data_IF_586344435032
#
_entry.id   IF_586344435032
#
_cell.length_a   1.000
_cell.length_b   1.000
_cell.length_c   1.000
_cell.angle_alpha   90.00
_cell.angle_beta   90.00
_cell.angle_gamma   90.00
#
_symmetry.space_group_name_H-M   'P 1'
#
loop_
_entity.id
_entity.type
_entity.pdbx_description
1 polymer ?
#
# COMPACT_ATOMS: atom_id res chain seq x y z
N UNK A 1 1.44 29.40 16.46
CA UNK A 1 0.50 28.31 16.88
C UNK A 1 0.79 26.94 15.78
N UNK A 2 1.68 26.20 16.32
CA UNK A 2 2.43 25.30 15.30
C UNK A 2 1.22 24.01 15.29
N UNK A 3 0.39 23.69 14.34
CA UNK A 3 -0.60 22.17 14.32
C UNK A 3 0.28 21.41 14.41
N UNK A 4 0.64 20.61 14.89
CA UNK A 4 1.44 19.26 15.06
C UNK A 4 0.26 18.64 14.25
N UNK A 5 0.35 18.16 13.25
CA UNK A 5 -0.35 16.98 12.17
C UNK A 5 -0.41 16.15 13.11
N UNK A 6 -1.45 15.75 13.38
CA UNK A 6 -1.79 14.25 13.64
C UNK A 6 -1.43 13.44 12.45
N UNK A 7 -0.62 12.84 12.70
CA UNK A 7 0.13 11.10 11.89
C UNK A 7 -0.98 10.45 11.53
N UNK A 8 -1.74 10.61 10.35
CA UNK A 8 -2.56 9.38 10.14
C UNK A 8 -2.18 8.28 10.41
N UNK A 9 -2.56 7.44 10.33
CA UNK A 9 -2.65 5.81 10.27
C UNK A 9 -2.23 5.46 9.11
N UNK A 10 -0.95 4.98 8.92
CA UNK A 10 -0.78 4.36 7.82
C UNK A 10 -1.52 2.58 7.51
N UNK A 11 -2.65 2.92 6.38
CA UNK A 11 -2.92 1.76 6.19
C UNK A 11 -2.70 0.76 5.11
N UNK A 12 -3.23 -0.80 5.04
CA UNK A 12 -2.52 -1.50 4.22
C UNK A 12 -3.08 -2.51 3.71
N UNK A 13 -3.57 -2.22 2.97
CA UNK A 13 -5.00 -3.19 1.83
C UNK A 13 -4.19 -4.19 0.80
N UNK A 14 -4.67 -5.38 1.04
CA UNK A 14 -4.20 -6.64 0.41
C UNK A 14 -5.02 -7.20 -0.38
N UNK A 15 -5.02 -7.48 -1.48
CA UNK A 15 -5.38 -8.65 -2.77
C UNK A 15 -4.53 -9.48 -3.35
N UNK A 16 -5.29 -10.45 -3.25
CA UNK A 16 -4.53 -12.17 -3.84
C UNK A 16 -5.04 -12.57 -4.95
N UNK A 17 -4.62 -13.31 -5.38
CA UNK A 17 -5.07 -14.17 -6.95
C UNK A 17 -4.15 -15.35 -7.16
N UNK A 18 -5.02 -16.57 -7.58
CA UNK A 18 -4.10 -17.65 -7.70
C UNK A 18 -3.19 -17.07 -8.55
N UNK A 19 -3.55 -16.40 -9.43
CA UNK A 19 -3.04 -16.46 -11.31
C UNK A 19 -3.20 -14.77 -11.53
N UNK A 20 -2.54 -14.35 -12.90
CA UNK A 20 -2.67 -12.88 -13.23
C UNK A 20 -3.91 -13.56 -14.46
N UNK A 21 -4.79 -13.15 -14.56
CA UNK A 21 -5.69 -12.87 -15.26
C UNK A 21 -7.25 -13.93 -14.99
N UNK A 22 -7.18 -14.42 -13.38
CA UNK A 22 -8.48 -14.92 -12.97
C UNK A 22 -9.04 -13.96 -12.28
N UNK A 23 -10.38 -13.87 -12.16
CA UNK A 23 -11.50 -13.55 -12.21
C UNK A 23 -11.54 -12.24 -13.52
N UNK A 24 -11.38 -12.67 -14.21
CA UNK A 24 -11.65 -11.17 -15.34
C UNK A 24 -11.13 -9.77 -14.97
N UNK A 25 -10.30 -9.56 -13.94
CA UNK A 25 -9.82 -8.48 -13.45
C UNK A 25 -8.28 -8.05 -13.46
N UNK A 26 -7.44 -7.05 -13.61
CA UNK A 26 -6.33 -6.54 -13.12
C UNK A 26 -6.11 -6.76 -11.55
N UNK A 27 -5.32 -7.15 -10.87
CA UNK A 27 -5.26 -7.32 -9.66
C UNK A 27 -4.98 -5.72 -9.23
N UNK A 28 -4.09 -5.15 -9.36
CA UNK A 28 -4.62 -3.82 -9.42
C UNK A 28 -5.86 -3.08 -9.27
N UNK A 29 -6.59 -3.26 -10.41
CA UNK A 29 -7.78 -2.15 -10.27
C UNK A 29 -8.72 -2.82 -9.01
N UNK A 30 -8.59 -4.13 -9.36
CA UNK A 30 -9.05 -5.03 -7.73
C UNK A 30 -8.66 -4.22 -6.88
N UNK A 31 -7.68 -4.38 -5.84
CA UNK A 31 -7.30 -3.93 -5.39
C UNK A 31 -7.55 -2.31 -5.01
N UNK A 32 -7.62 -1.77 -6.24
CA UNK A 32 -7.76 -0.18 -5.90
C UNK A 32 -9.09 0.02 -5.76
N UNK A 33 -10.31 -0.50 -6.64
CA UNK A 33 -11.62 -0.83 -5.98
C UNK A 33 -11.95 -1.64 -4.55
N UNK A 34 -11.26 -2.41 -4.48
CA UNK A 34 -11.61 -2.98 -2.38
C UNK A 34 -11.02 -1.49 -1.63
N UNK A 35 -10.05 -0.78 -1.85
CA UNK A 35 -9.55 0.07 -1.57
C UNK A 35 -10.75 1.38 -1.14
N UNK A 36 -11.10 1.63 -2.74
CA UNK A 36 -11.89 2.76 -3.10
C UNK A 36 -13.27 2.63 -2.18
N UNK A 37 -13.98 1.10 -1.95
CA UNK A 37 -15.13 0.96 -1.10
C UNK A 37 -14.95 1.01 0.26
N UNK A 38 -14.01 0.14 0.69
CA UNK A 38 -13.72 -0.04 2.22
C UNK A 38 -13.45 1.22 2.48
N UNK A 39 -12.87 2.83 2.07
CA UNK A 39 -12.83 3.75 2.15
C UNK A 39 -14.29 4.89 2.28
N UNK A 40 -15.20 4.45 1.40
CA UNK A 40 -16.08 4.76 0.77
C UNK A 40 -17.50 4.47 1.75
N UNK A 41 -17.06 3.53 2.23
CA UNK A 41 -18.26 2.55 3.24
C UNK A 41 -18.27 3.15 4.43
N UNK A 42 -17.02 3.61 4.94
CA UNK A 42 -16.98 4.13 6.44
C UNK A 42 -16.88 6.16 6.56
N UNK A 43 -18.01 6.49 6.46
CA UNK A 43 -18.16 7.73 6.09
C UNK A 43 -17.67 8.68 7.91
N UNK A 44 -17.51 8.09 8.93
CA UNK A 44 -17.29 8.57 10.12
C UNK A 44 -15.52 7.93 10.19
N UNK A 45 -15.32 7.64 10.11
CA UNK A 45 -13.47 7.21 9.77
C UNK A 45 -12.58 8.11 10.17
N UNK A 46 -11.71 8.00 10.90
CA UNK A 46 -10.35 9.08 10.62
C UNK A 46 -9.85 8.59 9.33
N UNK A 47 -9.53 8.07 8.76
CA UNK A 47 -9.38 7.87 7.41
C UNK A 47 -9.96 8.79 6.36
N UNK A 48 -11.42 9.04 6.27
CA UNK A 48 -11.90 10.12 5.46
C UNK A 48 -11.26 11.23 5.60
N UNK A 49 -11.22 11.55 7.08
CA UNK A 49 -10.85 12.64 7.55
C UNK A 49 -9.83 13.48 7.26
N UNK A 50 -8.75 12.49 7.22
CA UNK A 50 -7.43 12.37 7.09
C UNK A 50 -6.85 12.67 5.59
N UNK A 51 -5.62 13.16 5.10
CA UNK A 51 -4.84 12.87 4.13
C UNK A 51 -4.11 11.62 4.35
N UNK A 52 -4.66 10.54 4.61
CA UNK A 52 -3.77 9.21 5.00
C UNK A 52 -3.33 8.48 4.01
N UNK A 53 -1.90 8.39 4.01
CA UNK A 53 -1.67 7.48 2.82
C UNK A 53 -1.55 6.06 3.04
N UNK A 54 -1.89 5.34 2.19
CA UNK A 54 -2.02 4.28 2.14
C UNK A 54 -1.00 2.95 1.27
N UNK A 55 -0.90 1.90 1.90
CA UNK A 55 -0.05 0.71 0.52
C UNK A 55 -1.19 0.05 0.32
N UNK A 56 -1.21 -0.28 -1.49
CA UNK A 56 -2.12 -1.23 -1.55
C UNK A 56 -1.08 -2.22 -2.26
N UNK A 57 -1.45 -3.53 -1.58
CA UNK A 57 -0.43 -4.86 -2.32
C UNK A 57 -1.50 -5.51 -3.05
N UNK A 58 -1.02 -6.15 -3.98
CA UNK A 58 -1.86 -6.81 -4.52
C UNK A 58 -0.81 -7.95 -5.51
N UNK A 59 -1.46 -9.43 -5.02
CA UNK A 59 -0.55 -10.87 -5.16
C UNK A 59 -0.93 -11.15 -6.26
N UNK A 60 -0.77 -11.54 -7.21
CA UNK A 60 -1.22 -12.52 -8.43
C UNK A 60 -0.83 -13.37 -9.24
N UNK A 61 -0.74 -14.90 -8.05
CA UNK A 61 0.21 -15.84 -8.18
C UNK A 61 2.06 -15.66 -7.84
N UNK A 62 2.64 -16.03 -8.42
CA UNK A 62 4.01 -15.25 -7.90
C UNK A 62 4.69 -13.64 -8.35
N UNK A 63 3.81 -12.87 -8.83
CA UNK A 63 3.59 -11.67 -8.48
C UNK A 63 3.11 -10.77 -7.58
N UNK A 64 4.16 -9.77 -7.40
CA UNK A 64 4.02 -9.09 -6.04
C UNK A 64 3.69 -7.62 -6.79
N UNK A 65 2.86 -6.53 -6.77
CA UNK A 65 2.81 -5.26 -7.25
C UNK A 65 2.55 -4.30 -5.61
N UNK A 66 3.07 -3.10 -5.67
CA UNK A 66 2.82 -2.16 -4.29
C UNK A 66 2.00 -0.62 -5.01
N UNK A 67 1.64 -0.60 -4.73
CA UNK A 67 1.02 1.10 -4.91
C UNK A 67 0.84 1.97 -3.61
N UNK A 68 0.79 2.99 -4.21
CA UNK A 68 0.56 4.30 -2.95
C UNK A 68 -1.03 4.45 -3.11
N UNK A 69 -1.98 5.18 -2.29
CA UNK A 69 -2.95 5.43 -2.30
C UNK A 69 -3.13 6.66 -1.70
N UNK A 70 -3.91 7.66 -1.76
CA UNK A 70 -4.18 8.85 -0.34
C UNK A 70 -5.62 9.09 -0.60
N UNK A 71 -6.51 9.63 0.19
CA UNK A 71 -7.77 9.83 0.05
C UNK A 71 -7.64 11.58 0.43
N UNK A 72 -8.07 12.11 -0.62
CA UNK A 72 -8.25 13.54 -0.11
C UNK A 72 -9.66 14.02 -0.68
N UNK A 73 -9.96 15.46 -1.49
CA UNK A 73 -10.57 15.57 -2.71
C UNK A 73 -11.08 14.62 -3.79
N UNK A 74 -10.32 13.90 -3.66
CA UNK A 74 -10.00 12.26 -5.00
C UNK A 74 -9.38 11.91 -4.86
N UNK A 75 -9.66 10.35 -5.02
CA UNK A 75 -9.21 9.18 -4.65
C UNK A 75 -7.98 9.26 -5.91
N UNK A 76 -6.78 9.31 -5.32
CA UNK A 76 -5.30 9.24 -5.73
C UNK A 76 -5.13 7.77 -5.59
N UNK A 77 -4.60 7.02 -6.65
CA UNK A 77 -4.23 5.77 -6.44
C UNK A 77 -3.18 5.41 -7.79
N UNK A 78 -1.86 4.95 -6.97
CA UNK A 78 -0.53 4.97 -8.66
C UNK A 78 0.50 3.95 -8.10
N UNK A 79 0.56 2.89 -8.89
CA UNK A 79 1.56 1.93 -9.02
C UNK A 79 2.75 2.35 -8.70
N UNK A 80 3.49 1.89 -7.38
CA UNK A 80 4.69 2.86 -7.09
C UNK A 80 6.08 1.56 -7.32
N UNK A 81 5.69 0.39 -8.14
CA UNK A 81 6.56 -0.49 -8.95
C UNK A 81 5.60 -0.91 -9.84
N UNK A 82 6.67 -1.80 -10.88
CA UNK A 82 6.00 -2.84 -11.89
C UNK A 82 5.78 -3.90 -10.92
N UNK A 83 4.60 -4.52 -11.40
CA UNK A 83 4.41 -6.52 -11.30
C UNK A 83 6.04 -7.07 -11.10
N UNK A 84 6.38 -6.91 -9.74
CA UNK A 84 7.67 -7.82 -8.98
C UNK A 84 7.68 -9.45 -9.11
N UNK A 85 8.14 -9.83 -10.04
CA UNK A 85 8.15 -11.82 -9.59
C UNK A 85 8.88 -12.11 -8.22
N UNK A 86 8.04 -13.02 -7.98
CA UNK A 86 8.82 -13.18 -6.57
C UNK A 86 9.28 -14.72 -6.82
N UNK A 87 9.33 -15.07 -7.82
CA UNK A 87 10.65 -15.98 -8.21
C UNK A 87 11.92 -15.62 -8.43
N UNK A 88 12.75 -16.67 -8.61
CA UNK A 88 14.04 -16.28 -9.16
C UNK A 88 13.76 -16.44 -10.81
N UNK A 89 14.59 -15.68 -11.42
CA UNK A 89 14.42 -15.79 -12.67
C UNK A 89 15.90 -16.05 -12.94
N UNK A 90 16.48 -17.22 -13.73
CA UNK A 90 17.86 -17.10 -13.98
C UNK A 90 18.53 -16.43 -14.62
N UNK A 91 17.28 -15.88 -15.74
CA UNK A 91 17.85 -15.19 -16.58
C UNK A 91 17.66 -13.34 -16.70
N UNK A 92 17.09 -13.09 -15.55
CA UNK A 92 17.05 -12.00 -14.64
C UNK A 92 17.25 -11.47 -13.16
N UNK A 93 18.17 -12.33 -12.96
CA UNK A 93 19.00 -11.95 -11.56
C UNK A 93 18.67 -10.54 -10.68
N UNK A 94 18.75 -9.21 -11.68
CA UNK A 94 18.46 -8.15 -11.67
C UNK A 94 17.21 -7.93 -10.71
N UNK A 95 15.78 -8.63 -11.46
CA UNK A 95 14.52 -8.50 -10.90
C UNK A 95 14.28 -8.89 -9.19
N UNK A 96 15.46 -9.84 -9.12
CA UNK A 96 15.16 -10.61 -7.50
C UNK A 96 15.98 -9.28 -6.30
N UNK A 97 16.68 -8.30 -7.02
CA UNK A 97 16.99 -7.44 -6.22
C UNK A 97 16.16 -6.34 -6.78
N UNK A 98 15.74 -6.10 -7.18
CA UNK A 98 14.84 -5.16 -7.16
C UNK A 98 13.58 -5.54 -6.10
N UNK A 99 13.03 -6.35 -6.06
CA UNK A 99 11.74 -7.20 -5.39
C UNK A 99 12.73 -6.97 -3.69
N UNK A 100 14.08 -7.30 -3.71
CA UNK A 100 14.66 -7.51 -2.55
C UNK A 100 14.37 -5.82 -1.49
N UNK A 101 14.94 -4.77 -2.46
CA UNK A 101 15.12 -3.18 -2.27
C UNK A 101 13.32 -2.97 -2.12
N UNK A 102 12.34 -3.02 -2.70
CA UNK A 102 11.21 -2.91 -2.54
C UNK A 102 10.47 -3.31 -1.40
N UNK A 103 10.88 -4.59 -1.09
CA UNK A 103 10.10 -5.07 0.40
C UNK A 103 10.99 -4.73 1.46
N UNK A 104 12.24 -4.44 1.54
CA UNK A 104 13.41 -3.44 2.29
C UNK A 104 12.68 -2.20 2.52
N UNK A 105 12.43 -1.04 1.83
CA UNK A 105 12.02 0.08 1.47
C UNK A 105 10.82 -0.18 2.30
N UNK A 106 9.71 -1.06 1.70
CA UNK A 106 8.73 -0.93 2.55
C UNK A 106 8.53 -1.39 3.87
N UNK A 107 9.34 -2.47 4.21
CA UNK A 107 9.90 -2.66 5.84
C UNK A 107 9.83 -1.65 6.56
N UNK A 108 10.95 -0.39 5.72
CA UNK A 108 11.34 0.35 6.60
C UNK A 108 10.33 1.60 6.83
N UNK A 109 9.73 2.09 5.64
CA UNK A 109 8.41 2.88 6.06
C UNK A 109 7.22 2.41 7.00
N UNK A 110 7.25 1.35 7.23
CA UNK A 110 6.60 0.71 8.02
C UNK A 110 6.97 0.89 9.45
N UNK A 111 8.07 0.73 9.72
CA UNK A 111 8.76 0.45 11.22
C UNK A 111 8.80 2.37 11.23
N UNK A 112 8.98 2.87 10.62
CA UNK A 112 9.34 4.68 10.77
C UNK A 112 7.97 5.06 11.02
N UNK A 113 6.84 4.68 10.47
CA UNK A 113 5.55 4.96 10.74
C UNK A 113 4.77 4.23 11.78
N UNK A 114 5.45 3.31 12.86
CA UNK A 114 5.18 2.51 13.91
C UNK A 114 5.88 3.08 15.21
N UNK A 115 7.19 3.81 15.29
CA UNK A 115 7.62 4.31 16.02
C UNK A 115 7.15 5.88 15.85
N UNK A 116 7.08 6.70 15.02
CA UNK A 116 6.20 8.24 15.22
C UNK A 116 4.69 7.94 15.87
N UNK A 117 4.37 6.74 15.50
CA UNK A 117 2.76 6.62 16.29
C UNK A 117 3.05 6.40 18.39
N UNK A 118 3.71 5.60 18.60
CA UNK A 118 4.78 5.55 19.83
C UNK A 118 4.91 7.14 20.19
N UNK A 119 5.93 7.43 19.69
CA UNK A 119 6.26 8.77 20.06
C UNK A 119 5.21 9.83 20.18
N UNK A 120 4.63 10.16 19.12
CA UNK A 120 3.31 11.06 19.80
C UNK A 120 2.03 10.25 20.79
N UNK A 121 2.24 9.17 20.75
CA UNK A 121 0.95 8.89 22.27
C UNK A 121 1.70 8.53 23.39
N UNK A 122 2.75 8.66 23.44
CA UNK A 122 4.02 8.75 24.26
C UNK A 122 4.16 10.25 25.30
N UNK A 123 3.85 11.39 24.11
CA UNK A 123 4.23 12.22 24.68
C UNK A 123 3.19 13.81 24.74
N UNK A 124 2.51 13.28 23.87
CA UNK A 124 1.16 13.93 24.37
C UNK A 124 -0.40 13.99 24.83
#
# INVERSE_FOLDING_TARGET
>A
VSQVAKIASVSLIGEMKNEISEGSGCPYIQACASYAKQIGANTNSAIQKGLNPAFIIYIAGPYLGVAGAVFGNDFTMKPLTSMLPLLYLKNAPEMMMVTVHTLAALKLVLQTYQTQKLYIDYFF
#
